data_IF_701541298603
#
_entry.id   IF_701541298603
#
_cell.length_a   1.000
_cell.length_b   1.000
_cell.length_c   1.000
_cell.angle_alpha   90.00
_cell.angle_beta   90.00
_cell.angle_gamma   90.00
#
_symmetry.space_group_name_H-M   'P 1'
#
loop_
_entity.id
_entity.type
_entity.pdbx_description
1 polymer ?
#
# COMPACT_ATOMS: atom_id res chain seq x y z
N UNK A 1 13.21 12.21 8.13
CA UNK A 1 12.02 11.34 8.91
C UNK A 1 12.42 9.93 8.11
N UNK A 2 13.50 9.20 9.18
CA UNK A 2 13.43 7.34 9.03
C UNK A 2 12.10 6.95 9.17
N UNK A 3 11.57 6.58 8.23
CA UNK A 3 10.15 5.26 8.53
C UNK A 3 10.89 4.46 9.83
N UNK A 4 9.71 4.93 10.96
CA UNK A 4 9.96 4.11 11.80
C UNK A 4 9.66 2.54 11.37
N UNK A 5 9.75 1.97 10.09
CA UNK A 5 9.62 0.81 9.88
C UNK A 5 10.38 0.39 8.51
N UNK A 6 11.83 -0.10 9.25
CA UNK A 6 12.50 -0.97 8.53
C UNK A 6 12.05 -2.73 8.09
N UNK A 7 10.40 -2.93 8.99
CA UNK A 7 10.84 -4.17 8.57
C UNK A 7 8.14 -3.76 8.63
N UNK A 8 8.19 -4.89 8.08
CA UNK A 8 6.62 -4.94 8.06
C UNK A 8 5.51 -4.61 9.22
N UNK A 9 6.20 -4.88 10.79
CA UNK A 9 5.17 -4.63 11.49
C UNK A 9 4.67 -2.92 11.59
N UNK A 10 5.73 -2.07 11.01
CA UNK A 10 5.72 -0.72 11.24
C UNK A 10 4.78 -0.59 10.11
N UNK A 11 5.11 -1.20 8.82
CA UNK A 11 3.56 -1.13 8.27
C UNK A 11 2.59 -1.15 8.37
N UNK A 12 2.44 -2.35 9.14
CA UNK A 12 0.97 -3.16 9.22
C UNK A 12 -0.08 -2.11 10.61
N UNK A 13 0.99 -1.13 11.17
CA UNK A 13 0.95 -0.37 12.26
C UNK A 13 0.15 1.01 11.32
N UNK A 14 0.86 1.21 10.31
CA UNK A 14 0.18 2.61 9.92
C UNK A 14 -0.51 1.99 8.02
N UNK A 15 -1.30 1.10 8.21
CA UNK A 15 -1.90 0.36 7.44
C UNK A 15 -3.21 1.14 7.05
N UNK A 16 -3.90 1.28 8.78
CA UNK A 16 -5.02 2.08 8.97
C UNK A 16 -4.90 3.99 8.41
N UNK A 17 -3.67 4.41 8.32
CA UNK A 17 -3.63 5.58 8.35
C UNK A 17 -4.97 6.80 7.39
N UNK A 18 -4.19 6.26 5.73
CA UNK A 18 -5.63 6.32 4.64
C UNK A 18 -6.96 6.02 4.98
N UNK A 19 -7.38 5.42 5.52
CA UNK A 19 -8.43 4.72 5.56
C UNK A 19 -9.10 5.75 6.76
N UNK A 20 -7.90 6.01 7.96
CA UNK A 20 -8.57 7.34 9.07
C UNK A 20 -8.77 8.78 8.22
N UNK A 21 -7.96 8.87 7.72
CA UNK A 21 -7.47 10.39 7.08
C UNK A 21 -9.29 10.89 6.27
N UNK A 22 -9.49 10.04 5.48
CA UNK A 22 -10.40 9.28 4.17
C UNK A 22 -12.06 9.76 5.52
N UNK A 23 -12.00 9.07 6.56
CA UNK A 23 -13.12 8.97 7.24
C UNK A 23 -13.22 10.75 8.00
N UNK A 24 -11.75 11.13 8.07
CA UNK A 24 -11.87 12.16 9.25
C UNK A 24 -11.75 13.44 8.33
N UNK A 25 -12.03 13.47 6.64
CA UNK A 25 -11.38 14.42 6.01
C UNK A 25 -12.01 15.48 6.22
N UNK A 26 -13.28 15.67 6.53
CA UNK A 26 -14.17 17.10 6.79
C UNK A 26 -13.97 17.34 8.36
N UNK A 27 -13.67 16.72 9.49
CA UNK A 27 -13.67 17.40 10.92
C UNK A 27 -11.73 17.80 10.31
N UNK A 28 -10.84 17.88 9.78
CA UNK A 28 -9.74 17.95 9.85
C UNK A 28 -9.45 18.93 9.53
N UNK A 29 -8.58 20.30 10.49
CA UNK A 29 -8.11 21.48 9.93
C UNK A 29 -7.12 21.24 8.60
N UNK A 30 -6.80 22.50 8.04
CA UNK A 30 -5.42 22.46 6.84
C UNK A 30 -3.96 22.07 7.46
N UNK A 31 -4.19 22.05 8.45
CA UNK A 31 -2.54 21.76 8.78
C UNK A 31 -2.77 20.37 9.34
N UNK A 32 -3.58 19.81 9.99
CA UNK A 32 -3.84 18.66 10.08
C UNK A 32 -3.85 17.76 9.14
N UNK A 33 -4.55 18.73 8.07
CA UNK A 33 -4.44 17.42 6.55
C UNK A 33 -3.41 17.77 5.48
N UNK A 34 -2.29 18.61 5.92
CA UNK A 34 -0.98 18.59 5.88
C UNK A 34 -0.13 17.99 6.10
N UNK A 35 -0.38 17.77 7.35
CA UNK A 35 0.46 16.91 8.13
C UNK A 35 0.53 15.83 7.43
N UNK A 36 -0.90 14.83 8.14
CA UNK A 36 -1.14 13.59 7.56
C UNK A 36 -1.09 13.60 5.88
N UNK A 37 -1.49 14.30 5.03
CA UNK A 37 -0.74 14.12 3.68
C UNK A 37 0.61 13.96 3.39
N UNK A 38 1.52 14.52 3.86
CA UNK A 38 2.72 14.37 3.76
C UNK A 38 3.22 12.84 4.76
N UNK A 39 2.71 12.65 5.62
CA UNK A 39 3.06 11.23 6.02
C UNK A 39 2.65 10.20 5.35
N UNK A 40 1.25 9.91 4.63
CA UNK A 40 1.04 8.75 3.65
C UNK A 40 2.40 9.00 2.42
N UNK A 41 2.03 10.15 2.01
CA UNK A 41 3.44 10.06 0.99
C UNK A 41 4.73 9.60 1.26
N UNK A 42 5.31 9.80 2.21
CA UNK A 42 6.40 9.65 3.20
C UNK A 42 6.74 7.91 2.69
N UNK A 43 5.56 7.46 3.58
CA UNK A 43 5.69 6.11 3.84
C UNK A 43 5.06 5.41 2.50
N UNK A 44 4.06 5.81 1.56
CA UNK A 44 3.76 5.73 0.07
C UNK A 44 4.96 5.12 -0.39
N UNK A 45 5.98 6.07 -0.49
CA UNK A 45 7.33 6.24 -1.31
C UNK A 45 8.34 5.29 -1.16
N UNK A 46 8.27 4.99 0.47
CA UNK A 46 8.97 3.68 1.00
C UNK A 46 8.46 2.48 0.60
N UNK A 47 7.23 2.33 0.99
CA UNK A 47 6.36 0.86 0.21
C UNK A 47 6.95 0.58 -1.74
N UNK A 48 6.84 1.61 -2.03
CA UNK A 48 7.20 2.03 -3.64
C UNK A 48 8.46 0.97 -3.76
N UNK A 49 9.59 2.04 -2.99
CA UNK A 49 10.91 1.74 -3.06
C UNK A 49 11.16 0.30 -2.77
N UNK A 50 10.45 -0.35 -1.60
CA UNK A 50 10.65 -2.06 -1.59
C UNK A 50 10.04 -2.55 -2.04
N UNK A 51 8.92 -2.45 -2.33
CA UNK A 51 8.43 -3.25 -3.71
C UNK A 51 9.27 -4.00 -4.87
N UNK A 52 9.93 -2.78 -5.34
CA UNK A 52 10.71 -2.72 -6.02
C UNK A 52 11.89 -3.36 -6.56
N UNK A 53 13.24 -3.06 -4.80
CA UNK A 53 14.04 -3.78 -4.28
C UNK A 53 13.72 -4.88 -4.17
N UNK A 54 12.83 -5.40 -3.64
CA UNK A 54 12.78 -6.98 -3.18
C UNK A 54 11.85 -8.08 -3.74
N UNK A 55 12.24 -7.27 -5.45
CA UNK A 55 11.93 -8.24 -6.43
C UNK A 55 10.10 -8.39 -6.04
N UNK A 56 9.42 -7.70 -5.31
CA UNK A 56 8.09 -8.51 -5.29
C UNK A 56 7.31 -8.42 -6.59
N UNK A 57 7.53 -7.27 -7.52
CA UNK A 57 6.60 -7.46 -9.17
C UNK A 57 6.99 -8.73 -9.46
N UNK A 58 7.98 -9.31 -10.11
CA UNK A 58 8.65 -10.30 -9.69
C UNK A 58 8.12 -12.20 -8.92
N UNK A 59 7.78 -12.07 -8.05
CA UNK A 59 7.33 -12.77 -7.16
C UNK A 59 5.83 -12.00 -6.37
N UNK A 60 5.19 -11.89 -7.14
CA UNK A 60 3.37 -11.06 -6.30
C UNK A 60 3.07 -12.19 -5.19
N UNK A 61 3.17 -13.48 -5.21
CA UNK A 61 3.18 -14.14 -4.30
C UNK A 61 3.61 -14.67 -3.09
N UNK A 62 4.29 -14.01 -2.62
CA UNK A 62 5.14 -13.90 -1.81
C UNK A 62 4.51 -12.86 -0.38
N UNK A 63 3.99 -13.64 0.33
CA UNK A 63 2.94 -12.41 1.47
C UNK A 63 3.41 -11.55 1.77
N UNK A 64 4.62 -10.97 1.89
CA UNK A 64 5.09 -9.89 2.11
C UNK A 64 5.18 -9.24 1.73
N UNK A 65 5.20 -9.43 0.07
CA UNK A 65 5.04 -8.38 -1.12
C UNK A 65 3.18 -7.65 -0.80
N UNK A 66 2.32 -8.48 -0.46
CA UNK A 66 0.76 -8.26 -0.22
C UNK A 66 0.61 -6.58 0.75
N UNK A 67 1.15 -6.28 1.73
CA UNK A 67 1.17 -5.35 2.12
C UNK A 67 1.47 -4.55 1.95
N UNK A 68 2.90 -3.82 0.44
CA UNK A 68 3.28 -3.04 0.03
C UNK A 68 1.82 -2.19 -0.64
N UNK A 69 1.43 -2.83 -1.78
CA UNK A 69 0.34 -2.88 -2.86
C UNK A 69 -1.21 -2.32 -2.29
N UNK A 70 -1.17 -2.61 -1.48
CA UNK A 70 -2.60 -2.25 -0.17
C UNK A 70 -2.29 -0.74 -0.33
N UNK A 71 -1.32 -0.57 0.53
CA UNK A 71 -0.85 0.77 0.89
C UNK A 71 -0.77 1.76 0.10
N UNK A 72 -0.28 1.64 -1.02
CA UNK A 72 -0.02 2.20 -2.53
C UNK A 72 -1.55 2.47 -3.00
N UNK A 73 -2.07 1.42 -3.14
CA UNK A 73 -3.56 1.87 -3.85
C UNK A 73 -4.40 2.44 -3.05
N UNK A 74 -4.59 2.27 -1.50
CA UNK A 74 -5.17 2.93 -0.64
C UNK A 74 -4.65 4.59 -0.56
N UNK A 75 -3.10 4.88 -0.62
CA UNK A 75 -2.65 6.06 -0.29
C UNK A 75 -3.37 6.51 -1.91
N UNK A 76 -3.14 6.13 -3.30
CA UNK A 76 -3.78 6.97 -4.25
C UNK A 76 -4.96 7.36 -4.62
N UNK A 77 -5.87 6.16 -3.87
CA UNK A 77 -6.91 7.35 -3.18
C UNK A 77 -7.84 7.70 -2.66
N UNK A 78 -6.76 7.78 -1.60
CA UNK A 78 -7.14 9.06 -0.39
C UNK A 78 -6.71 10.51 -1.12
N UNK A 79 -5.29 10.53 -1.28
CA UNK A 79 -4.46 11.23 -1.84
C UNK A 79 -5.09 12.50 -3.62
N UNK A 80 -6.04 11.71 -4.07
CA UNK A 80 -6.42 12.22 -5.13
C UNK A 80 -6.94 13.81 -4.96
N UNK A 81 -6.34 14.80 -5.80
CA UNK A 81 -6.33 16.35 -5.81
C UNK A 81 -5.98 16.58 -4.66
N UNK A 82 -4.99 15.70 -3.59
CA UNK A 82 -3.83 16.97 -2.89
C UNK A 82 -3.19 17.92 -3.66
N UNK A 83 -2.36 18.49 -3.31
CA UNK A 83 -1.62 19.61 -3.96
C UNK A 83 0.10 19.04 -3.97
N UNK A 84 -0.07 18.31 -2.73
CA UNK A 84 1.42 18.33 -2.68
C UNK A 84 1.81 16.61 -3.57
N UNK A 85 1.02 16.09 -4.16
CA UNK A 85 1.42 15.09 -5.09
C UNK A 85 1.05 15.19 -6.46
N UNK A 86 1.69 14.54 -7.46
CA UNK A 86 1.19 15.12 -8.88
C UNK A 86 0.06 13.41 -9.07
N UNK A 87 -0.99 13.75 -9.76
CA UNK A 87 -1.50 12.77 -10.46
C UNK A 87 -0.77 11.93 -11.27
N UNK A 88 0.15 11.64 -12.00
CA UNK A 88 0.75 10.68 -12.47
C UNK A 88 1.59 9.68 -10.95
N UNK A 89 1.87 10.29 -10.43
CA UNK A 89 2.35 9.82 -9.10
C UNK A 89 1.19 8.39 -8.40
N UNK A 90 0.45 9.27 -8.14
CA UNK A 90 -0.55 8.29 -8.18
C UNK A 90 -1.39 7.60 -9.35
N UNK A 91 -1.33 7.50 -10.29
CA UNK A 91 -1.31 6.83 -11.18
C UNK A 91 -0.47 5.81 -11.11
N UNK A 92 1.22 6.02 -11.29
CA UNK A 92 2.04 4.95 -10.65
C UNK A 92 1.65 4.07 -9.46
N UNK A 93 1.44 4.60 -8.73
CA UNK A 93 1.70 3.69 -7.17
C UNK A 93 -0.45 2.52 -7.51
N UNK A 94 -1.12 3.67 -7.90
CA UNK A 94 -2.46 2.49 -8.37
C UNK A 94 -1.93 1.08 -9.08
N UNK A 95 -0.74 1.90 -10.26
CA UNK A 95 -0.54 1.10 -11.34
C UNK A 95 0.27 -0.39 -10.55
N UNK A 96 1.69 -0.19 -10.20
CA UNK A 96 1.78 -0.86 -9.29
C UNK A 96 1.15 -1.85 -7.99
N UNK A 97 0.15 -1.33 -7.54
CA UNK A 97 -0.63 -2.20 -7.16
C UNK A 97 -1.87 -3.48 -7.80
N UNK A 98 -2.29 -2.90 -8.82
CA UNK A 98 -3.02 -3.33 -9.58
C UNK A 98 -2.11 -4.35 -10.49
N UNK A 99 -1.04 -4.28 -10.86
CA UNK A 99 0.26 -5.43 -11.38
C UNK A 99 0.50 -6.52 -10.05
N UNK A 100 0.69 -6.37 -9.00
CA UNK A 100 0.78 -6.99 -7.91
C UNK A 100 -0.18 -8.27 -7.67
N UNK A 101 -1.50 -7.16 -7.66
CA UNK A 101 -3.25 -8.16 -7.13
C UNK A 101 -3.12 -8.60 -8.73
N UNK A 102 -3.17 -8.44 -9.92
CA UNK A 102 -3.20 -8.79 -10.79
C UNK A 102 -2.19 -10.31 -10.99
N UNK A 103 -1.08 -10.25 -10.67
CA UNK A 103 0.01 -11.21 -10.74
C UNK A 103 -0.70 -12.30 -10.29
N UNK A 104 -1.38 -12.05 -8.83
CA UNK A 104 -1.52 -13.33 -7.81
C UNK A 104 -2.84 -14.47 -8.38
N UNK A 105 -3.96 -13.70 -9.27
CA UNK A 105 -4.95 -14.20 -9.95
C UNK A 105 -4.54 -14.62 -11.31
N UNK A 106 -4.43 -15.73 -11.80
CA UNK A 106 -5.57 -17.33 -10.77
C UNK A 106 -4.09 -18.37 -10.46
N UNK A 107 -3.04 -17.77 -10.51
CA UNK A 107 -2.39 -18.68 -10.58
C UNK A 107 -1.41 -19.25 -8.67
N UNK A 108 -1.77 -18.08 -7.66
CA UNK A 108 -1.76 -18.32 -6.61
C UNK A 108 -2.86 -18.80 -5.30
N UNK A 109 -2.92 -20.21 -6.14
CA UNK A 109 -3.77 -21.12 -5.43
C UNK A 109 -4.01 -22.24 -6.53
N UNK A 110 -4.42 -23.50 -5.29
CA UNK A 110 -5.37 -24.35 -6.16
C UNK A 110 -6.48 -24.27 -6.63
N UNK A 111 -6.90 -25.56 -7.47
CA UNK A 111 -8.52 -25.46 -7.78
C UNK A 111 -9.21 -25.64 -7.08
N UNK A 112 -9.02 -25.77 -5.95
CA UNK A 112 -9.67 -26.55 -4.95
C UNK A 112 -9.77 -24.81 -4.08
N UNK A 113 -9.27 -23.64 -4.46
CA UNK A 113 -8.95 -22.41 -3.67
C UNK A 113 -8.02 -22.46 -2.79
N UNK A 114 -7.21 -23.75 -2.28
CA UNK A 114 -6.31 -23.39 -1.29
C UNK A 114 -4.99 -22.24 -1.78
N UNK A 115 -5.16 -21.68 -0.31
CA UNK A 115 -3.91 -20.56 -1.10
C UNK A 115 -2.69 -21.31 -0.62
N UNK A 116 -1.59 -21.05 -1.46
CA UNK A 116 -0.35 -21.74 -1.68
C UNK A 116 0.54 -22.20 -0.58
N UNK A 117 0.78 -20.29 0.35
CA UNK A 117 1.16 -20.45 1.94
C UNK A 117 0.31 -20.59 3.32
N UNK A 118 -1.22 -20.97 2.65
CA UNK A 118 -1.72 -21.25 3.79
C UNK A 118 -2.85 -20.26 3.92
N UNK A 119 -3.62 -20.37 4.61
CA UNK A 119 -4.63 -19.53 5.49
C UNK A 119 -4.37 -18.02 6.14
N UNK A 120 -3.06 -18.77 7.07
CA UNK A 120 -2.18 -17.38 7.89
C UNK A 120 -1.56 -16.33 7.00
N UNK A 121 -1.48 -16.66 5.99
CA UNK A 121 -0.86 -15.76 5.20
C UNK A 121 -1.27 -14.84 4.16
N UNK A 122 -2.48 -15.64 3.87
CA UNK A 122 -3.85 -15.24 2.84
C UNK A 122 -4.39 -14.12 3.21
N UNK A 123 -4.44 -13.61 4.57
CA UNK A 123 -4.82 -12.27 5.22
C UNK A 123 -3.82 -11.12 5.24
N UNK A 124 -2.94 -11.62 4.68
CA UNK A 124 -1.62 -10.63 3.91
C UNK A 124 -2.13 -9.20 3.01
N UNK A 125 -3.39 -10.13 1.87
CA UNK A 125 -3.81 -9.87 0.71
C UNK A 125 -5.13 -8.90 0.78
#
# INVERSE_FOLDING_TARGET
MDAPWNDEIGLSNARCLPAVYDLLYDSLSQQQKYIVEKTIIAYAKQCRERLHTLDFTENPGDSHAGRLPAYLGEAAMVLKGSSFISEETLILWLSDALEIYGGIFPFYGTSDGGWAEGPFYASSY
#
